data_IF_561614902112
#
_entry.id   IF_561614902112
#
_cell.length_a   1.000
_cell.length_b   1.000
_cell.length_c   1.000
_cell.angle_alpha   90.00
_cell.angle_beta   90.00
_cell.angle_gamma   90.00
#
_symmetry.space_group_name_H-M   'P 1'
#
loop_
_entity.id
_entity.type
_entity.pdbx_description
1 polymer ?
#
# COMPACT_ATOMS: atom_id res chain seq x y z
N UNK A 1 -69.37 4.32 17.88
CA UNK A 1 -68.69 4.65 16.28
C UNK A 1 -69.01 3.01 16.28
N UNK A 2 -69.05 2.92 14.62
CA UNK A 2 -68.93 1.71 13.60
C UNK A 2 -67.27 1.62 13.32
N UNK A 3 -66.99 0.36 13.25
CA UNK A 3 -67.33 -0.90 12.98
C UNK A 3 -66.48 -1.88 13.57
N UNK A 4 -65.76 -2.96 13.71
CA UNK A 4 -65.32 -4.26 13.57
C UNK A 4 -63.92 -4.27 14.51
N UNK A 5 -63.06 -5.66 14.58
CA UNK A 5 -63.79 -7.37 14.14
C UNK A 5 -62.54 -7.25 12.62
N UNK A 6 -61.80 -8.55 12.50
CA UNK A 6 -62.16 -10.09 12.55
C UNK A 6 -60.51 -10.61 13.14
N UNK A 7 -60.25 -11.37 13.98
CA UNK A 7 -60.70 -12.98 14.22
C UNK A 7 -60.04 -13.82 13.35
N UNK A 8 -59.84 -15.28 13.08
CA UNK A 8 -60.17 -16.14 14.16
C UNK A 8 -58.54 -16.96 14.03
N UNK A 9 -58.59 -18.23 15.29
CA UNK A 9 -57.72 -19.38 14.95
C UNK A 9 -58.55 -20.61 13.88
N UNK A 10 -57.44 -21.28 13.54
CA UNK A 10 -57.34 -23.24 14.11
C UNK A 10 -56.02 -23.70 13.04
N UNK A 11 -55.36 -25.21 14.30
CA UNK A 11 -55.06 -25.92 13.59
C UNK A 11 -56.11 -27.18 12.76
N UNK A 12 -55.49 -28.24 12.15
CA UNK A 12 -54.29 -28.71 12.39
C UNK A 12 -54.57 -30.24 11.11
N UNK A 13 -53.61 -31.16 10.84
CA UNK A 13 -53.57 -32.58 10.69
C UNK A 13 -52.95 -32.84 9.39
N UNK A 14 -52.39 -33.84 9.09
CA UNK A 14 -51.60 -34.91 7.94
C UNK A 14 -52.25 -36.31 7.23
N UNK A 15 -51.96 -37.05 6.76
CA UNK A 15 -50.39 -37.62 5.65
C UNK A 15 -50.47 -37.37 4.37
N UNK A 16 -49.33 -38.29 4.15
CA UNK A 16 -49.17 -38.69 2.82
C UNK A 16 -49.42 -39.82 2.19
N UNK A 17 -49.10 -40.46 0.97
CA UNK A 17 -48.43 -41.94 0.16
C UNK A 17 -47.16 -41.61 -0.74
N UNK A 18 -47.07 -42.32 -1.26
CA UNK A 18 -45.50 -42.73 -2.12
C UNK A 18 -45.49 -43.01 -3.18
N UNK A 19 -44.57 -42.77 -3.97
CA UNK A 19 -43.92 -43.10 -5.11
C UNK A 19 -43.70 -44.35 -5.71
N UNK A 20 -43.32 -44.76 -7.45
CA UNK A 20 -42.30 -44.28 -8.50
C UNK A 20 -42.39 -44.30 -10.00
N UNK A 21 -41.73 -44.54 -10.43
CA UNK A 21 -40.08 -44.52 -10.57
C UNK A 21 -39.54 -43.64 -11.87
N UNK A 22 -38.39 -43.59 -12.55
CA UNK A 22 -37.55 -43.43 -13.64
C UNK A 22 -37.88 -42.74 -14.52
N UNK A 23 -36.93 -41.85 -15.61
CA UNK A 23 -35.75 -42.57 -15.95
C UNK A 23 -33.88 -41.73 -16.21
N UNK A 24 -33.37 -41.97 -16.71
CA UNK A 24 -32.29 -41.43 -17.16
C UNK A 24 -32.25 -41.23 -18.75
N UNK A 25 -31.35 -40.56 -18.99
CA UNK A 25 -30.87 -40.18 -20.98
C UNK A 25 -29.84 -39.48 -20.65
N UNK A 26 -28.88 -40.05 -21.43
CA UNK A 26 -27.21 -39.38 -21.84
C UNK A 26 -27.32 -38.35 -22.85
N UNK A 27 -26.93 -36.78 -21.94
CA UNK A 27 -27.04 -35.84 -22.58
C UNK A 27 -25.24 -35.65 -22.46
N UNK A 28 -24.54 -35.79 -23.76
CA UNK A 28 -22.96 -36.31 -24.00
C UNK A 28 -22.24 -34.74 -24.44
N UNK A 29 -22.14 -34.12 -23.77
CA UNK A 29 -21.75 -32.55 -23.64
C UNK A 29 -20.38 -32.26 -23.00
N UNK A 30 -19.07 -32.05 -24.24
CA UNK A 30 -17.74 -32.18 -24.06
C UNK A 30 -17.59 -30.34 -24.30
N UNK A 31 -16.05 -30.40 -23.25
CA UNK A 31 -15.73 -28.90 -23.11
C UNK A 31 -16.00 -28.12 -21.71
N UNK A 32 -14.38 -27.53 -21.55
CA UNK A 32 -14.36 -26.83 -20.08
C UNK A 32 -15.20 -26.44 -19.14
N UNK A 33 -15.25 -27.45 -17.92
CA UNK A 33 -15.55 -26.95 -16.67
C UNK A 33 -14.49 -25.28 -16.53
N UNK A 34 -15.53 -24.39 -16.45
CA UNK A 34 -15.42 -23.00 -16.04
C UNK A 34 -15.39 -22.62 -14.53
N UNK A 35 -14.34 -23.05 -14.00
CA UNK A 35 -14.67 -22.69 -12.30
C UNK A 35 -14.77 -21.52 -12.13
N UNK A 36 -15.85 -21.26 -11.38
CA UNK A 36 -16.46 -19.77 -11.33
C UNK A 36 -15.77 -18.94 -10.07
N UNK A 37 -14.40 -19.47 -9.80
CA UNK A 37 -13.99 -19.02 -8.88
C UNK A 37 -13.71 -17.55 -8.35
N UNK A 38 -14.49 -16.79 -8.33
CA UNK A 38 -15.08 -15.35 -8.07
C UNK A 38 -14.88 -15.12 -7.14
N UNK A 39 -13.83 -14.48 -6.36
CA UNK A 39 -13.27 -14.13 -5.09
C UNK A 39 -12.87 -12.95 -5.25
N UNK A 40 -12.79 -11.99 -6.00
CA UNK A 40 -12.79 -10.41 -5.86
C UNK A 40 -11.65 -10.01 -5.77
N UNK A 41 -10.36 -10.49 -6.56
CA UNK A 41 -9.24 -10.32 -6.38
C UNK A 41 -8.70 -8.52 -6.31
N UNK A 42 -8.23 -7.85 -5.56
CA UNK A 42 -8.70 -6.23 -5.69
C UNK A 42 -7.38 -6.05 -6.59
N UNK A 43 -7.38 -5.08 -7.65
CA UNK A 43 -6.21 -5.02 -8.55
C UNK A 43 -5.19 -4.16 -7.87
N UNK A 44 -3.56 -4.71 -8.28
CA UNK A 44 -2.61 -4.27 -7.78
C UNK A 44 -1.67 -4.05 -8.86
N UNK A 45 -0.97 -3.32 -8.41
CA UNK A 45 0.20 -2.74 -9.39
C UNK A 45 1.27 -2.77 -8.94
N UNK A 46 2.20 -3.09 -9.46
CA UNK A 46 3.65 -3.42 -9.37
C UNK A 46 4.55 -2.18 -10.07
N UNK A 47 5.73 -2.12 -8.55
CA UNK A 47 6.40 -1.11 -8.67
C UNK A 47 7.91 -1.49 -8.19
N UNK A 48 8.45 -0.49 -8.12
CA UNK A 48 10.23 -0.49 -7.92
C UNK A 48 10.15 0.74 -7.01
N UNK A 49 11.45 0.93 -6.20
CA UNK A 49 12.00 2.23 -5.23
C UNK A 49 13.37 2.17 -5.98
N UNK A 50 14.13 2.99 -5.98
CA UNK A 50 15.59 3.64 -6.47
C UNK A 50 16.03 4.78 -5.30
N UNK A 51 17.21 4.19 -4.73
CA UNK A 51 17.51 5.35 -4.00
C UNK A 51 18.83 6.08 -5.25
N UNK A 52 19.26 5.53 -6.71
CA UNK A 52 19.60 6.57 -7.80
C UNK A 52 18.81 6.93 -8.03
N UNK A 53 19.22 7.72 -8.45
CA UNK A 53 18.24 8.98 -9.79
C UNK A 53 18.05 7.99 -11.16
N UNK A 54 16.33 8.38 -11.31
CA UNK A 54 16.06 7.34 -12.81
C UNK A 54 16.31 8.23 -13.99
N UNK A 55 17.12 7.97 -14.19
CA UNK A 55 17.71 8.06 -16.05
C UNK A 55 17.45 7.19 -17.28
N UNK A 56 16.93 7.65 -18.35
CA UNK A 56 16.75 6.84 -19.54
C UNK A 56 17.41 5.23 -19.43
N UNK A 57 18.30 5.37 -18.76
CA UNK A 57 19.14 3.85 -18.52
C UNK A 57 18.73 2.98 -17.27
N UNK A 58 18.58 3.47 -16.03
CA UNK A 58 18.04 2.60 -14.99
C UNK A 58 16.71 2.23 -15.91
N UNK A 59 15.52 3.60 -16.07
CA UNK A 59 14.51 2.99 -16.64
C UNK A 59 14.29 2.44 -17.49
N UNK A 60 15.53 2.19 -18.37
CA UNK A 60 15.32 1.08 -19.18
C UNK A 60 15.95 -0.29 -18.70
N UNK A 61 16.99 -0.30 -18.14
CA UNK A 61 17.00 -1.35 -17.04
C UNK A 61 16.28 -2.29 -16.47
N UNK A 62 15.48 -1.54 -15.77
CA UNK A 62 13.60 -1.96 -15.20
C UNK A 62 12.98 -2.84 -16.03
N UNK A 63 12.59 -2.02 -17.28
CA UNK A 63 12.06 -2.71 -18.56
C UNK A 63 12.50 -3.85 -19.34
N UNK A 64 14.01 -4.06 -19.13
CA UNK A 64 14.23 -4.72 -20.09
C UNK A 64 14.65 -6.17 -19.25
N UNK A 65 14.55 -6.41 -18.05
CA UNK A 65 15.06 -7.21 -16.59
C UNK A 65 13.75 -7.54 -15.82
N UNK A 66 13.21 -6.48 -15.86
CA UNK A 66 11.65 -6.91 -14.30
C UNK A 66 10.67 -6.52 -14.69
N UNK A 67 10.23 -5.52 -16.22
CA UNK A 67 9.13 -5.32 -16.66
C UNK A 67 9.08 -3.77 -16.44
N UNK A 68 7.23 -3.37 -17.08
CA UNK A 68 7.37 -2.21 -16.64
C UNK A 68 6.64 -1.89 -15.42
N UNK A 69 7.14 -0.91 -14.66
CA UNK A 69 6.48 -0.47 -13.35
C UNK A 69 5.15 0.64 -13.79
N UNK A 70 4.44 0.30 -12.43
CA UNK A 70 3.20 1.46 -13.05
C UNK A 70 3.39 2.72 -11.37
N UNK A 71 4.11 2.24 -10.68
CA UNK A 71 5.05 2.87 -9.34
C UNK A 71 6.32 3.27 -9.25
N UNK A 72 7.13 4.27 -9.25
CA UNK A 72 8.14 4.12 -8.82
C UNK A 72 8.87 5.22 -7.72
N UNK A 73 9.44 4.66 -6.27
CA UNK A 73 9.31 5.21 -5.10
C UNK A 73 10.65 6.50 -5.17
N UNK A 74 10.41 7.52 -5.12
CA UNK A 74 12.00 8.34 -4.95
C UNK A 74 12.00 9.39 -3.84
N UNK A 75 12.96 9.62 -3.74
CA UNK A 75 13.05 10.58 -2.47
C UNK A 75 13.25 11.89 -2.70
N UNK A 76 12.80 13.09 -1.52
CA UNK A 76 12.30 14.29 -1.67
C UNK A 76 13.32 15.29 -1.65
N UNK A 77 14.69 14.44 -1.43
CA UNK A 77 15.84 15.08 -0.83
C UNK A 77 17.49 14.67 -1.32
N UNK A 78 18.70 15.37 -1.59
CA UNK A 78 19.83 14.36 -1.30
C UNK A 78 20.04 14.29 -0.03
N UNK A 79 21.16 12.81 -0.05
CA UNK A 79 21.29 12.58 1.16
C UNK A 79 22.62 11.52 0.47
N UNK A 80 23.87 12.94 1.12
CA UNK A 80 24.96 12.36 0.59
C UNK A 80 25.83 10.95 0.57
N UNK A 81 25.91 10.03 -0.13
CA UNK A 81 26.45 8.86 -0.05
C UNK A 81 25.19 8.18 0.09
N UNK A 82 23.67 8.13 0.26
CA UNK A 82 23.04 7.37 0.50
C UNK A 82 21.40 7.47 -0.72
N UNK A 83 20.96 8.40 -1.10
CA UNK A 83 19.88 8.58 -2.04
C UNK A 83 20.36 10.11 -3.13
N UNK A 84 19.87 10.09 -3.84
CA UNK A 84 19.53 11.19 -5.21
C UNK A 84 18.19 11.59 -5.25
N UNK A 85 18.07 13.24 -4.69
CA UNK A 85 16.52 13.42 -4.71
C UNK A 85 16.47 13.47 -5.74
N UNK A 86 15.07 13.42 -6.20
CA UNK A 86 13.79 14.21 -7.05
C UNK A 86 14.62 15.39 -7.49
N UNK A 87 14.14 15.84 -8.91
CA UNK A 87 13.71 17.35 -9.48
C UNK A 87 12.86 17.19 -10.39
N UNK A 88 12.60 18.56 -10.86
CA UNK A 88 11.53 18.29 -12.09
C UNK A 88 11.81 17.57 -13.45
N UNK A 89 13.39 17.29 -13.85
CA UNK A 89 13.18 16.65 -14.93
C UNK A 89 13.40 15.57 -14.84
N UNK A 90 13.58 14.72 -13.46
CA UNK A 90 13.30 13.55 -13.31
C UNK A 90 11.91 13.45 -13.05
N UNK A 91 11.01 13.99 -12.03
CA UNK A 91 9.32 13.95 -12.06
C UNK A 91 8.80 13.88 -13.33
N UNK A 92 9.41 15.09 -14.60
CA UNK A 92 8.49 14.95 -15.86
C UNK A 92 8.78 13.71 -16.44
N UNK A 93 10.17 13.12 -16.08
CA UNK A 93 10.40 12.01 -17.20
C UNK A 93 9.45 10.71 -16.81
N UNK A 94 9.29 10.47 -15.35
CA UNK A 94 8.34 9.51 -15.08
C UNK A 94 7.15 9.52 -15.42
N UNK A 95 6.71 10.85 -15.08
CA UNK A 95 4.78 11.20 -15.78
C UNK A 95 4.63 11.46 -17.49
N UNK A 96 5.82 11.76 -17.87
CA UNK A 96 5.76 11.32 -19.56
C UNK A 96 5.86 10.25 -19.76
N UNK A 97 5.93 8.72 -19.20
CA UNK A 97 6.12 7.38 -19.26
C UNK A 97 5.29 6.64 -18.39
N UNK A 98 3.55 7.47 -17.94
CA UNK A 98 2.90 7.04 -17.54
C UNK A 98 3.20 6.29 -15.72
N UNK A 99 4.06 6.56 -15.37
CA UNK A 99 4.45 6.05 -13.97
C UNK A 99 3.89 7.16 -12.87
N UNK A 100 3.45 6.70 -11.49
CA UNK A 100 3.12 7.37 -10.68
C UNK A 100 4.14 6.93 -9.26
N UNK A 101 4.52 8.76 -8.99
CA UNK A 101 5.56 8.72 -8.10
C UNK A 101 5.44 8.46 -6.39
N UNK A 102 6.27 7.56 -5.74
CA UNK A 102 6.18 7.23 -4.37
C UNK A 102 6.90 8.77 -3.47
N UNK A 103 6.42 9.07 -2.59
CA UNK A 103 7.47 10.26 -2.19
C UNK A 103 7.78 10.14 -0.99
N UNK A 104 9.35 9.63 -0.99
CA UNK A 104 10.01 8.89 0.17
C UNK A 104 11.18 10.56 1.21
N UNK A 105 10.98 10.66 2.43
CA UNK A 105 11.40 11.36 3.09
C UNK A 105 12.26 10.35 3.72
N UNK A 106 13.75 10.64 3.12
CA UNK A 106 14.66 10.00 4.19
C UNK A 106 16.19 10.87 5.01
N UNK A 107 15.13 11.98 5.39
CA UNK A 107 16.26 12.80 6.29
C UNK A 107 16.59 12.25 7.67
N UNK A 108 15.35 11.37 8.07
CA UNK A 108 15.14 11.01 9.59
C UNK A 108 16.31 10.27 9.77
N UNK A 109 17.06 10.24 11.35
CA UNK A 109 17.76 9.19 11.67
C UNK A 109 17.56 9.19 13.35
N UNK A 110 17.00 9.93 14.24
CA UNK A 110 16.30 9.68 15.57
C UNK A 110 14.53 10.00 15.44
N UNK A 111 14.06 8.43 15.56
CA UNK A 111 12.10 8.45 15.47
C UNK A 111 11.55 9.04 16.47
N UNK A 112 12.25 9.36 17.54
CA UNK A 112 11.68 9.88 18.99
C UNK A 112 11.42 11.17 18.85
N UNK A 113 9.96 11.53 19.72
CA UNK A 113 9.62 12.74 20.41
C UNK A 113 8.58 13.55 19.28
N UNK A 114 7.91 14.09 19.70
CA UNK A 114 6.70 14.82 18.91
C UNK A 114 7.26 16.11 18.10
N UNK A 115 8.23 16.58 19.03
CA UNK A 115 8.52 17.92 18.39
C UNK A 115 9.40 17.74 17.12
N UNK A 116 10.36 16.38 16.94
CA UNK A 116 11.06 15.89 15.99
C UNK A 116 10.38 15.46 14.64
N UNK A 117 8.89 14.69 15.28
CA UNK A 117 8.20 14.21 14.18
C UNK A 117 7.61 15.58 13.44
N UNK A 118 6.95 16.81 14.16
CA UNK A 118 6.94 17.83 13.71
C UNK A 118 7.90 18.67 12.59
N UNK A 119 9.31 18.96 13.14
CA UNK A 119 10.10 19.31 12.70
C UNK A 119 10.55 18.43 11.32
N UNK A 120 11.05 17.01 11.10
CA UNK A 120 11.08 16.13 9.94
C UNK A 120 9.65 16.73 8.86
N UNK A 121 8.43 16.68 9.47
CA UNK A 121 7.77 16.60 8.37
C UNK A 121 7.12 18.20 8.11
N UNK A 122 7.61 19.44 8.69
CA UNK A 122 8.11 20.53 8.22
C UNK A 122 8.72 20.46 6.96
N UNK A 123 10.06 19.90 7.10
CA UNK A 123 11.39 19.80 6.03
C UNK A 123 11.08 19.14 5.01
N UNK A 124 10.09 17.79 5.57
CA UNK A 124 9.47 17.28 4.15
C UNK A 124 8.47 18.06 3.13
N UNK A 125 7.51 18.45 4.04
CA UNK A 125 6.69 19.66 3.15
C UNK A 125 7.24 20.72 2.55
N UNK A 126 7.99 21.43 3.03
CA UNK A 126 9.07 22.75 2.38
C UNK A 126 9.89 21.67 1.36
N UNK A 127 10.28 20.71 1.14
CA UNK A 127 10.77 19.86 -0.23
C UNK A 127 9.52 19.21 -0.73
N UNK A 128 8.38 19.28 -0.63
CA UNK A 128 6.98 19.05 -1.55
C UNK A 128 6.87 20.25 -2.17
N UNK A 129 7.03 21.64 -1.49
CA UNK A 129 6.04 22.70 -2.05
C UNK A 129 7.30 22.97 -2.83
N UNK A 130 8.34 23.10 -2.98
CA UNK A 130 9.42 23.76 -3.62
C UNK A 130 9.34 22.75 -5.06
N UNK A 131 9.33 21.48 -4.60
CA UNK A 131 9.12 20.03 -6.06
C UNK A 131 7.37 20.59 -6.81
N UNK A 132 6.79 21.25 -6.49
CA UNK A 132 5.41 21.61 -7.08
C UNK A 132 4.37 20.20 -6.81
N UNK A 133 4.87 19.50 -5.93
CA UNK A 133 3.98 18.38 -5.27
C UNK A 133 2.55 18.46 -5.28
N UNK A 134 1.28 18.02 -5.14
CA UNK A 134 -0.24 17.68 -5.41
C UNK A 134 -0.83 18.03 -4.17
N UNK A 135 -1.70 18.19 -4.51
CA UNK A 135 -2.77 18.30 -2.67
C UNK A 135 -3.07 16.88 -2.60
N UNK A 136 -2.78 16.01 -1.61
CA UNK A 136 -3.51 14.91 -1.43
C UNK A 136 -2.38 14.02 -1.51
N UNK A 137 -1.07 14.06 -2.20
CA UNK A 137 -0.32 13.07 -1.96
C UNK A 137 0.51 13.06 -0.67
N UNK A 138 0.76 11.52 -0.40
CA UNK A 138 1.69 11.04 0.83
C UNK A 138 2.76 10.89 0.75
N UNK A 139 3.47 11.58 1.92
CA UNK A 139 5.00 12.02 1.82
C UNK A 139 4.92 10.33 2.97
N UNK A 140 5.60 9.75 2.41
CA UNK A 140 6.13 8.41 3.45
C UNK A 140 7.56 8.89 4.29
N UNK A 141 7.36 9.19 5.65
CA UNK A 141 8.16 8.87 6.31
C UNK A 141 9.41 7.91 6.66
N UNK A 142 10.86 8.05 6.15
CA UNK A 142 11.38 6.35 6.16
C UNK A 142 11.85 6.19 7.48
N UNK A 143 11.31 4.94 8.08
CA UNK A 143 12.13 4.84 9.36
C UNK A 143 12.75 3.41 8.80
N UNK A 144 14.50 3.40 8.96
CA UNK A 144 15.19 2.49 9.27
C UNK A 144 15.21 1.57 10.57
N UNK A 145 15.41 0.31 10.44
CA UNK A 145 15.56 -0.56 11.31
C UNK A 145 16.09 -0.64 12.74
N UNK A 146 17.64 0.31 12.52
CA UNK A 146 18.13 0.63 13.23
C UNK A 146 18.21 2.09 14.07
N UNK A 147 17.10 2.79 13.90
CA UNK A 147 17.24 3.91 14.24
C UNK A 147 15.88 3.83 15.85
N UNK A 148 16.29 4.55 16.59
CA UNK A 148 15.16 5.06 17.62
C UNK A 148 13.79 5.58 17.17
N UNK A 149 12.90 4.93 17.76
CA UNK A 149 11.57 5.41 17.18
C UNK A 149 10.45 5.10 18.51
N UNK A 150 9.85 6.30 18.41
CA UNK A 150 8.92 6.14 19.20
C UNK A 150 7.28 6.42 19.35
N UNK A 151 6.11 6.27 19.57
CA UNK A 151 4.82 6.69 18.96
C UNK A 151 4.53 8.30 19.00
N UNK A 152 5.38 8.81 19.63
CA UNK A 152 4.98 10.56 20.02
C UNK A 152 5.68 11.55 18.35
N UNK A 153 6.83 11.05 17.63
CA UNK A 153 7.18 11.34 16.80
C UNK A 153 6.10 11.21 15.81
N UNK A 154 5.79 9.65 15.76
CA UNK A 154 4.43 9.29 14.75
C UNK A 154 3.69 10.35 14.82
N UNK A 155 3.23 10.52 15.82
CA UNK A 155 1.75 11.57 15.92
C UNK A 155 2.45 12.77 15.69
N UNK A 156 3.32 13.30 15.75
CA UNK A 156 3.98 14.78 15.49
C UNK A 156 4.49 14.87 13.92
N UNK A 157 4.43 13.85 13.41
CA UNK A 157 4.93 13.40 11.99
C UNK A 157 3.11 13.55 11.31
N UNK A 158 2.38 12.53 11.62
CA UNK A 158 1.08 12.52 11.64
C UNK A 158 0.22 13.75 11.31
N UNK A 159 0.03 14.97 12.28
CA UNK A 159 -0.21 15.58 12.47
C UNK A 159 -0.18 16.63 12.08
N UNK A 160 1.26 16.94 11.65
CA UNK A 160 1.77 18.41 11.23
C UNK A 160 1.35 18.09 9.83
N UNK A 161 1.40 16.55 8.49
CA UNK A 161 1.34 15.99 7.34
C UNK A 161 -0.39 16.78 7.60
N UNK A 162 -1.15 15.88 8.56
CA UNK A 162 -2.73 16.47 8.83
C UNK A 162 -3.18 17.25 8.09
N UNK A 163 -2.64 18.51 8.81
CA UNK A 163 -2.61 20.03 8.89
C UNK A 163 -2.15 20.61 7.77
N UNK A 164 -1.88 19.99 6.98
CA UNK A 164 -0.91 20.20 5.39
C UNK A 164 -1.59 20.07 4.45
N UNK A 165 -1.34 20.33 3.28
CA UNK A 165 -1.87 19.95 1.57
C UNK A 165 -1.61 18.15 1.51
N UNK A 166 -0.46 17.40 1.75
CA UNK A 166 -0.31 16.35 1.81
C UNK A 166 -0.87 15.47 3.07
N UNK A 167 -0.50 13.69 2.62
CA UNK A 167 -1.08 13.14 3.52
C UNK A 167 0.28 12.19 4.37
N UNK A 168 -0.34 11.20 5.40
CA UNK A 168 0.94 11.15 6.30
C UNK A 168 0.54 9.52 6.08
N UNK A 169 2.14 9.69 4.95
CA UNK A 169 2.57 7.85 4.89
C UNK A 169 3.89 7.74 5.58
N UNK A 170 4.41 6.27 6.50
CA UNK A 170 5.21 5.64 7.19
C UNK A 170 6.09 4.56 6.38
N UNK A 171 7.06 4.92 6.48
CA UNK A 171 7.63 3.55 5.50
C UNK A 171 8.75 2.69 6.61
N UNK A 172 8.62 1.26 6.32
CA UNK A 172 9.99 0.41 7.56
C UNK A 172 9.24 -0.74 7.77
N UNK A 173 10.15 -1.72 8.51
CA UNK A 173 9.76 -2.72 9.02
C UNK A 173 8.80 -3.36 9.64
N UNK A 174 7.39 -3.33 10.08
CA UNK A 174 5.98 -3.78 10.31
C UNK A 174 6.69 -5.35 11.11
N UNK A 175 7.56 -5.71 11.12
CA UNK A 175 7.63 -7.61 11.78
C UNK A 175 6.82 -7.00 13.11
N UNK A 176 5.98 -7.92 13.70
CA UNK A 176 5.48 -8.15 14.98
C UNK A 176 6.36 -8.24 16.55
N UNK A 177 6.13 -7.19 16.84
CA UNK A 177 7.44 -6.83 17.88
C UNK A 177 8.83 -6.02 17.66
N UNK A 178 8.41 -5.37 16.17
CA UNK A 178 9.53 -4.13 15.94
C UNK A 178 9.31 -3.41 16.68
N UNK A 179 10.48 -2.25 16.93
CA UNK A 179 10.36 -0.77 17.37
C UNK A 179 9.49 -0.09 17.08
N UNK A 180 9.50 -0.44 15.61
CA UNK A 180 8.51 0.48 14.81
C UNK A 180 6.86 0.08 14.54
N UNK A 181 6.35 -1.05 14.95
CA UNK A 181 5.86 -2.02 14.96
C UNK A 181 4.79 -1.85 16.46
N UNK A 182 5.31 -1.82 17.47
CA UNK A 182 5.30 -1.39 18.77
C UNK A 182 4.92 0.01 19.27
N UNK A 183 5.75 0.78 18.50
CA UNK A 183 5.45 2.46 18.29
C UNK A 183 4.44 2.78 17.55
N UNK A 184 4.34 1.79 16.91
CA UNK A 184 2.72 2.70 15.67
C UNK A 184 1.68 2.30 16.25
N UNK A 185 1.33 1.06 17.44
CA UNK A 185 0.21 0.74 17.58
C UNK A 185 0.05 0.89 19.33
N UNK A 186 1.06 1.95 19.43
CA UNK A 186 1.10 2.94 20.74
C UNK A 186 0.75 4.17 20.69
N UNK A 187 0.46 4.66 19.30
CA UNK A 187 -0.17 5.72 18.96
C UNK A 187 -1.67 5.75 19.42
N UNK A 188 -2.05 7.33 19.05
CA UNK A 188 -3.68 7.30 19.29
C UNK A 188 -4.34 6.68 18.14
N UNK A 189 -5.60 5.80 18.42
CA UNK A 189 -5.98 4.97 17.08
C UNK A 189 -6.70 5.46 16.23
N UNK A 190 -7.07 6.45 16.08
CA UNK A 190 -7.52 7.58 14.77
C UNK A 190 -6.05 8.22 13.88
N UNK A 191 -5.05 7.94 14.81
CA UNK A 191 -3.51 8.76 14.41
C UNK A 191 -3.60 7.28 13.18
N UNK A 192 -3.34 5.95 13.87
CA UNK A 192 -3.58 4.60 13.52
C UNK A 192 -4.05 4.25 11.62
N UNK A 193 -5.39 4.72 12.17
CA UNK A 193 -6.68 4.61 11.25
C UNK A 193 -6.25 5.37 9.77
N UNK A 194 -5.91 6.66 10.07
CA UNK A 194 -5.67 7.41 8.88
C UNK A 194 -3.75 7.61 9.03
N UNK A 195 -3.13 6.56 9.18
CA UNK A 195 -1.48 6.73 8.44
C UNK A 195 -1.65 6.08 7.31
N UNK A 196 -0.72 6.12 6.02
CA UNK A 196 -0.75 5.49 4.93
C UNK A 196 0.26 4.73 5.40
N UNK A 197 0.41 3.33 5.17
CA UNK A 197 1.72 2.18 5.63
C UNK A 197 2.11 1.45 4.61
N UNK A 198 3.55 1.86 4.10
CA UNK A 198 4.66 1.01 3.20
C UNK A 198 5.37 -0.02 3.90
N UNK A 199 5.01 -1.45 3.91
CA UNK A 199 5.94 -1.58 4.54
C UNK A 199 7.39 -2.66 4.05
N UNK A 200 7.79 -2.85 4.55
CA UNK A 200 9.09 -3.45 3.84
C UNK A 200 9.33 -5.55 4.62
N UNK A 201 7.96 -5.51 4.75
CA UNK A 201 7.82 -7.48 5.75
C UNK A 201 6.51 -7.72 5.44
N UNK A 202 6.68 -9.15 4.81
CA UNK A 202 7.76 -10.03 4.88
C UNK A 202 8.83 -9.77 3.78
N UNK A 203 10.43 -10.09 3.60
CA UNK A 203 11.26 -9.87 2.78
C UNK A 203 11.43 -11.32 2.06
N UNK A 204 11.05 -11.24 0.51
CA UNK A 204 11.08 -12.24 0.06
C UNK A 204 12.27 -12.43 -1.25
N UNK A 205 12.24 -12.96 -2.48
CA UNK A 205 13.57 -13.25 -3.68
C UNK A 205 12.74 -12.06 -4.57
N UNK A 206 13.66 -11.19 -4.75
CA UNK A 206 13.94 -9.71 -6.00
C UNK A 206 13.01 -11.08 -7.16
N UNK A 207 11.83 -10.27 -7.95
CA UNK A 207 11.50 -10.97 -9.27
C UNK A 207 11.31 -10.02 -9.97
N UNK A 208 10.75 -10.38 -11.52
CA UNK A 208 10.05 -9.42 -12.67
C UNK A 208 8.97 -9.83 -11.84
N UNK A 209 8.20 -8.23 -12.72
CA UNK A 209 6.52 -8.30 -12.36
C UNK A 209 5.71 -9.58 -12.80
N UNK A 210 6.08 -10.13 -13.82
CA UNK A 210 5.34 -11.33 -14.10
C UNK A 210 5.08 -12.82 -12.64
N UNK A 211 6.36 -12.38 -12.12
CA UNK A 211 6.18 -13.23 -11.32
C UNK A 211 6.26 -13.04 -9.69
N UNK A 212 5.76 -11.66 -9.69
CA UNK A 212 5.93 -11.23 -8.07
C UNK A 212 5.12 -12.03 -7.20
N UNK A 213 5.35 -12.08 -5.96
CA UNK A 213 4.27 -13.21 -5.00
C UNK A 213 3.05 -12.69 -5.41
N UNK A 214 1.81 -13.45 -4.70
CA UNK A 214 0.88 -13.18 -3.81
C UNK A 214 1.11 -12.10 -2.60
N UNK A 215 0.11 -10.60 -2.92
CA UNK A 215 0.13 -9.98 -1.89
C UNK A 215 -0.34 -10.11 -0.41
N UNK A 216 1.23 -10.35 0.32
CA UNK A 216 0.75 -10.89 1.53
C UNK A 216 2.08 -9.70 2.46
N UNK A 217 1.62 -8.33 2.43
CA UNK A 217 2.36 -7.99 3.73
C UNK A 217 1.79 -8.06 5.22
N UNK A 218 3.15 -7.40 6.17
CA UNK A 218 2.56 -7.76 7.32
C UNK A 218 2.87 -6.34 7.91
N UNK A 219 1.82 -5.90 8.80
CA UNK A 219 1.90 -4.78 9.68
C UNK A 219 0.75 -4.29 10.35
N UNK A 220 0.46 -3.40 11.21
CA UNK A 220 -0.99 -2.72 12.27
C UNK A 220 -1.87 -3.12 11.85
N UNK A 221 -2.80 -3.56 12.31
CA UNK A 221 -4.31 -4.01 11.68
C UNK A 221 -5.14 -2.77 11.52
N UNK A 222 -4.49 -1.88 12.32
CA UNK A 222 -5.26 -0.78 12.20
C UNK A 222 -5.22 0.39 11.23
N UNK A 223 -3.80 0.06 10.51
CA UNK A 223 -3.19 0.84 9.28
C UNK A 223 -4.07 1.19 7.60
N UNK A 224 -3.73 1.94 7.12
CA UNK A 224 -3.99 1.95 6.03
C UNK A 224 -2.74 1.26 5.02
N UNK A 225 -2.64 0.02 5.45
CA UNK A 225 -1.46 -1.13 4.82
C UNK A 225 -1.54 -1.16 3.08
N UNK A 226 -1.31 -0.13 2.73
CA UNK A 226 -1.48 -0.56 0.94
C UNK A 226 -0.25 -0.42 -0.01
N UNK A 227 1.17 -0.68 0.48
CA UNK A 227 1.99 -0.74 0.14
C UNK A 227 2.76 -1.85 0.33
N UNK A 228 3.64 -2.17 -0.49
CA UNK A 228 4.63 -3.88 -0.03
C UNK A 228 5.72 -3.50 -0.82
N UNK A 229 7.34 -3.30 -0.30
CA UNK A 229 8.38 -3.63 -0.69
C UNK A 229 8.23 -4.88 -0.23
N UNK A 230 8.74 -5.51 -1.33
CA UNK A 230 8.77 -7.40 -1.44
C UNK A 230 10.10 -7.59 -0.93
N UNK A 231 10.97 -7.26 -1.55
CA UNK A 231 12.35 -7.52 -1.87
C UNK A 231 13.20 -6.40 -2.24
N UNK A 232 14.73 -6.47 -2.02
CA UNK A 232 15.56 -5.17 -1.67
C UNK A 232 17.13 -5.56 -2.87
N UNK A 233 17.75 -4.68 -3.18
CA UNK A 233 19.01 -4.83 -3.05
C UNK A 233 18.98 -5.77 -4.35
N UNK A 234 18.09 -5.20 -6.42
CA UNK A 234 18.12 -6.21 -7.26
C UNK A 234 19.67 -5.67 -8.26
N UNK A 235 20.43 -6.73 -7.70
CA UNK A 235 22.29 -6.22 -8.64
C UNK A 235 22.13 -6.08 -9.69
N UNK A 236 21.16 -6.26 -11.07
CA UNK A 236 21.07 -6.24 -12.22
C UNK A 236 20.49 -4.86 -12.52
N UNK A 237 19.88 -4.14 -11.39
CA UNK A 237 19.26 -2.15 -12.01
C UNK A 237 19.63 -1.64 -10.51
N UNK A 238 20.06 -2.06 -9.10
CA UNK A 238 20.14 -1.47 -8.11
C UNK A 238 18.38 -0.59 -7.74
N UNK A 239 17.65 -1.46 -7.87
CA UNK A 239 16.51 -1.13 -7.40
C UNK A 239 16.26 -2.12 -6.53
N UNK A 240 14.64 -1.73 -5.45
CA UNK A 240 14.04 -2.69 -4.77
C UNK A 240 12.58 -3.04 -5.48
N UNK A 241 11.78 -3.99 -5.00
CA UNK A 241 10.62 -4.32 -6.02
C UNK A 241 9.31 -4.01 -4.87
N UNK A 242 8.49 -3.63 -5.36
CA UNK A 242 7.20 -3.74 -4.92
C UNK A 242 5.95 -4.15 -5.28
N UNK A 243 4.78 -4.04 -4.25
CA UNK A 243 3.57 -4.42 -4.97
C UNK A 243 1.97 -3.40 -4.05
N UNK A 244 1.26 -2.50 -4.44
CA UNK A 244 0.82 -1.47 -4.00
C UNK A 244 -0.93 -2.36 -4.35
N UNK A 245 -1.80 -1.90 -3.21
CA UNK A 245 -3.32 -2.06 -3.37
C UNK A 245 -3.68 -0.65 -4.82
N UNK A 246 -4.90 -0.87 -5.06
CA UNK A 246 -5.09 -0.01 -5.67
C UNK A 246 -5.54 1.44 -4.69
N UNK A 247 -6.10 0.73 -3.85
CA UNK A 247 -6.48 2.10 -2.26
C UNK A 247 -5.30 3.04 -2.25
N UNK A 248 -3.53 2.58 -2.72
CA UNK A 248 -2.72 3.24 -2.67
C UNK A 248 -2.84 4.20 -3.60
N UNK A 249 -2.87 4.36 -4.71
CA UNK A 249 -2.95 4.64 -5.86
C UNK A 249 -3.86 6.53 -5.88
N UNK A 250 -4.35 6.28 -4.91
CA UNK A 250 -5.41 8.06 -4.42
C UNK A 250 -4.42 8.51 -3.70
N UNK A 251 -3.28 8.08 -3.37
CA UNK A 251 -2.00 9.09 -2.78
C UNK A 251 -0.51 9.25 -3.12
N UNK A 252 -0.79 8.83 -4.63
CA UNK A 252 0.36 8.67 -5.48
C UNK A 252 0.41 10.12 -6.38
N UNK A 253 2.16 10.85 -7.27
CA UNK A 253 2.10 11.58 -7.89
C UNK A 253 1.77 11.30 -9.36
#
# INVERSE_FOLDING_TARGET
>A
MIPFLINLFSNSEEPAPTDPPQEEENGNGNGNGSDPNNGNGKELYWGVDSASYTDENLFQCVIDNFGQPEVWGRYLGDREGISAGLDTDEVNYLHENDIQILVIYNHVNDATGYDHGVEHANQAIAYAEDLGIPEGVAIFGDIEPDYPVDSAFMEGWHDTLSDSFYQPGIYGVFDQGSALFEAYIAMNQDVQENTVVWTAYPQEEITTKENAPEFNPQGPDNAMLYGWQYAIDAETCNIDTNLFTGDMMDYLW
#
